data_IF_880694241332
#
_entry.id   IF_880694241332
#
_cell.length_a   1.000
_cell.length_b   1.000
_cell.length_c   1.000
_cell.angle_alpha   90.00
_cell.angle_beta   90.00
_cell.angle_gamma   90.00
#
_symmetry.space_group_name_H-M   'P 1'
#
loop_
_entity.id
_entity.type
_entity.pdbx_description
1 polymer ?
#
# COMPACT_ATOMS: atom_id res chain seq x y z
N UNK A 1 -38.09 -5.99 1.25
CA UNK A 1 -37.19 -6.57 0.92
C UNK A 1 -36.02 -5.93 -0.29
N UNK A 2 -35.01 -5.64 0.32
CA UNK A 2 -33.82 -4.92 -0.20
C UNK A 2 -33.36 -5.49 -1.46
N UNK A 3 -33.47 -5.18 -2.73
CA UNK A 3 -32.19 -5.59 -4.02
C UNK A 3 -31.28 -4.16 -3.77
N UNK A 4 -30.40 -4.93 -2.96
CA UNK A 4 -28.96 -4.07 -2.89
C UNK A 4 -28.24 -4.52 -4.27
N UNK A 5 -27.40 -3.01 -4.98
CA UNK A 5 -26.00 -3.61 -5.53
C UNK A 5 -26.82 -3.90 -7.41
N UNK A 6 -27.35 -2.74 -8.00
CA UNK A 6 -27.51 -2.94 -9.34
C UNK A 6 -26.42 -2.22 -9.56
N UNK A 7 -24.84 -2.95 -10.04
CA UNK A 7 -23.86 -2.21 -10.80
C UNK A 7 -24.02 -1.32 -11.91
N UNK A 8 -23.75 0.01 -12.30
CA UNK A 8 -23.80 0.45 -13.25
C UNK A 8 -22.90 -0.45 -14.69
N UNK A 9 -24.37 -1.48 -15.22
CA UNK A 9 -23.29 -1.98 -16.33
C UNK A 9 -23.58 -1.30 -17.15
N UNK A 10 -22.25 -0.72 -17.60
CA UNK A 10 -22.36 -0.50 -19.45
C UNK A 10 -23.07 -1.07 -20.35
N UNK A 11 -24.01 -0.84 -20.48
CA UNK A 11 -24.94 -0.92 -21.55
C UNK A 11 -24.07 -1.79 -22.81
N UNK A 12 -24.02 -2.78 -22.68
CA UNK A 12 -23.32 -3.48 -23.74
C UNK A 12 -23.94 -2.88 -24.89
N UNK A 13 -22.33 -2.38 -25.83
CA UNK A 13 -22.63 -2.03 -27.32
C UNK A 13 -23.94 -1.57 -27.71
N UNK A 14 -24.37 -0.07 -27.65
CA UNK A 14 -25.42 0.66 -28.91
C UNK A 14 -24.19 0.44 -30.44
N UNK A 15 -24.42 -0.55 -30.80
CA UNK A 15 -23.98 -0.33 -32.25
C UNK A 15 -25.61 0.40 -33.08
N UNK A 16 -25.54 1.31 -33.51
CA UNK A 16 -26.94 2.31 -34.20
C UNK A 16 -26.40 2.36 -35.63
N UNK A 17 -27.14 1.81 -36.57
CA UNK A 17 -26.74 1.58 -37.70
C UNK A 17 -27.34 2.79 -38.28
N UNK A 18 -27.47 4.49 -38.61
CA UNK A 18 -27.86 5.31 -39.24
C UNK A 18 -27.55 5.60 -40.63
N UNK A 19 -28.33 5.75 -41.59
CA UNK A 19 -28.18 5.64 -43.06
C UNK A 19 -27.73 6.98 -43.25
N UNK A 20 -27.83 8.24 -42.75
CA UNK A 20 -27.52 8.99 -42.88
C UNK A 20 -27.32 10.38 -41.57
N UNK A 21 -26.36 11.28 -41.89
CA UNK A 21 -26.15 11.91 -40.85
C UNK A 21 -26.62 13.47 -40.46
N UNK A 22 -27.42 13.57 -41.61
CA UNK A 22 -27.88 14.67 -42.63
C UNK A 22 -29.38 15.37 -41.05
N UNK A 23 -29.93 14.44 -40.78
CA UNK A 23 -30.99 15.12 -39.49
C UNK A 23 -31.11 14.04 -38.52
N UNK A 24 -30.46 13.53 -37.88
CA UNK A 24 -30.93 12.27 -36.50
C UNK A 24 -30.45 12.60 -35.42
N UNK A 25 -31.66 13.37 -34.50
CA UNK A 25 -31.73 13.12 -32.92
C UNK A 25 -31.80 12.03 -32.31
N UNK A 26 -30.38 11.58 -31.27
CA UNK A 26 -30.80 10.64 -30.37
C UNK A 26 -31.06 10.79 -29.39
N UNK A 27 -31.97 10.24 -29.12
CA UNK A 27 -32.71 10.56 -27.62
C UNK A 27 -32.34 9.15 -26.68
N UNK A 28 -31.16 9.65 -25.69
CA UNK A 28 -30.61 8.66 -24.87
C UNK A 28 -31.33 8.32 -23.05
N UNK A 29 -32.32 7.53 -22.68
CA UNK A 29 -33.06 7.54 -21.56
C UNK A 29 -32.02 6.61 -20.58
N UNK A 30 -32.02 7.17 -19.37
CA UNK A 30 -31.40 6.16 -18.55
C UNK A 30 -32.43 5.69 -17.56
N UNK A 31 -32.20 4.18 -17.08
CA UNK A 31 -33.23 3.56 -16.36
C UNK A 31 -33.34 4.34 -14.68
N UNK A 32 -32.63 4.84 -14.75
CA UNK A 32 -32.96 5.36 -13.08
C UNK A 32 -32.07 7.21 -13.14
N UNK A 33 -32.70 7.83 -12.58
CA UNK A 33 -32.26 9.29 -12.41
C UNK A 33 -30.84 9.25 -12.30
N UNK A 34 -29.76 9.53 -13.79
CA UNK A 34 -28.69 10.20 -13.35
C UNK A 34 -28.19 11.50 -12.76
N UNK A 35 -27.92 11.75 -11.67
CA UNK A 35 -27.28 13.06 -10.93
C UNK A 35 -25.96 13.69 -11.59
N UNK A 36 -25.05 12.63 -12.34
CA UNK A 36 -23.73 13.50 -12.67
C UNK A 36 -23.50 12.26 -14.40
N UNK A 37 -23.08 13.09 -14.61
CA UNK A 37 -22.63 11.95 -16.08
C UNK A 37 -21.03 12.77 -16.82
N UNK A 38 -20.26 12.67 -16.28
CA UNK A 38 -18.78 13.24 -16.11
C UNK A 38 -18.41 12.84 -17.52
N UNK A 39 -18.60 11.20 -18.28
CA UNK A 39 -18.25 10.85 -19.84
C UNK A 39 -19.76 10.05 -20.09
N UNK A 40 -19.79 10.33 -21.28
CA UNK A 40 -20.66 9.45 -22.07
C UNK A 40 -20.37 9.33 -23.49
N UNK A 41 -19.73 8.21 -23.67
CA UNK A 41 -19.46 7.64 -25.08
C UNK A 41 -20.24 6.97 -25.87
N UNK A 42 -20.47 7.12 -27.02
CA UNK A 42 -21.57 6.60 -28.42
C UNK A 42 -20.37 5.95 -29.13
N UNK A 43 -20.76 4.83 -29.28
CA UNK A 43 -19.89 4.59 -30.56
C UNK A 43 -21.36 3.93 -31.31
N UNK A 44 -21.10 4.62 -32.83
CA UNK A 44 -22.28 4.41 -33.82
C UNK A 44 -21.70 4.37 -35.08
N UNK A 45 -21.90 3.43 -35.65
CA UNK A 45 -22.03 2.81 -36.96
C UNK A 45 -22.50 3.59 -38.14
N UNK A 46 -22.08 3.76 -39.31
CA UNK A 46 -23.08 4.81 -40.49
C UNK A 46 -22.10 3.95 -41.70
N UNK A 47 -22.97 3.47 -42.29
CA UNK A 47 -22.26 2.69 -43.80
C UNK A 47 -21.12 1.61 -43.35
N UNK A 48 -21.34 0.86 -42.32
CA UNK A 48 -20.19 0.18 -41.74
C UNK A 48 -18.82 0.67 -41.63
N UNK A 49 -19.13 2.65 -41.20
CA UNK A 49 -17.47 3.22 -40.48
C UNK A 49 -17.77 3.88 -39.28
N UNK A 50 -17.29 3.36 -38.14
CA UNK A 50 -17.38 3.59 -36.81
C UNK A 50 -17.23 4.85 -36.50
N UNK A 51 -18.32 5.07 -36.12
CA UNK A 51 -17.96 6.83 -35.28
C UNK A 51 -18.11 6.56 -33.86
N UNK A 52 -17.10 7.36 -33.10
CA UNK A 52 -17.07 7.51 -31.74
C UNK A 52 -17.31 8.96 -31.46
N UNK A 53 -18.39 9.16 -30.85
CA UNK A 53 -18.74 10.35 -30.21
C UNK A 53 -18.12 10.38 -28.73
N UNK A 54 -17.75 11.06 -28.11
CA UNK A 54 -17.73 11.32 -26.66
C UNK A 54 -18.30 12.61 -25.94
N UNK A 55 -19.13 12.96 -25.23
CA UNK A 55 -19.81 14.25 -24.33
C UNK A 55 -18.81 14.12 -23.31
N UNK A 56 -18.79 14.98 -22.90
CA UNK A 56 -17.95 15.23 -21.36
C UNK A 56 -19.65 16.36 -20.76
N UNK A 57 -19.03 16.59 -19.67
CA UNK A 57 -19.56 17.29 -18.70
C UNK A 57 -21.36 17.74 -18.99
N UNK A 58 -21.96 16.98 -19.35
CA UNK A 58 -23.41 16.40 -19.95
C UNK A 58 -24.26 17.08 -18.71
N UNK A 59 -24.95 18.22 -18.47
CA UNK A 59 -25.86 18.94 -18.22
C UNK A 59 -27.03 17.82 -18.93
N UNK A 60 -27.61 16.99 -17.79
CA UNK A 60 -29.42 16.58 -17.93
C UNK A 60 -30.13 17.22 -17.72
N UNK A 61 -30.98 18.26 -18.97
CA UNK A 61 -32.06 18.73 -18.81
C UNK A 61 -33.59 18.48 -17.79
N UNK A 62 -33.52 19.19 -16.57
CA UNK A 62 -34.09 19.14 -15.40
C UNK A 62 -33.62 18.22 -14.51
N UNK A 63 -32.13 18.09 -14.37
CA UNK A 63 -31.57 17.70 -13.25
C UNK A 63 -30.61 18.86 -12.82
N UNK A 64 -30.02 18.32 -11.09
CA UNK A 64 -29.26 19.38 -10.44
C UNK A 64 -28.22 19.70 -10.82
N UNK A 65 -27.53 20.70 -10.65
CA UNK A 65 -26.51 21.85 -11.29
C UNK A 65 -25.30 19.85 -11.63
N UNK A 66 -24.52 19.73 -12.62
CA UNK A 66 -23.93 18.71 -12.61
C UNK A 66 -22.62 19.32 -11.97
N UNK A 67 -21.71 19.17 -11.37
CA UNK A 67 -20.83 19.16 -10.61
C UNK A 67 -19.78 18.29 -11.27
N UNK A 68 -19.14 18.87 -12.12
CA UNK A 68 -17.80 17.77 -12.38
C UNK A 68 -16.63 17.72 -11.37
N UNK A 69 -16.31 16.78 -11.15
CA UNK A 69 -15.31 16.73 -10.66
C UNK A 69 -13.97 16.79 -10.87
N UNK A 70 -13.26 17.90 -10.15
CA UNK A 70 -12.17 18.42 -10.38
C UNK A 70 -11.30 18.01 -9.49
N UNK A 71 -9.74 17.44 -9.75
CA UNK A 71 -8.89 17.15 -8.89
C UNK A 71 -8.60 18.30 -7.63
N UNK A 72 -8.37 18.00 -6.61
CA UNK A 72 -7.87 18.91 -5.51
C UNK A 72 -6.92 19.67 -5.84
N UNK A 73 -6.97 20.80 -5.15
CA UNK A 73 -5.73 21.58 -5.41
C UNK A 73 -4.85 21.24 -4.73
N UNK A 74 -3.67 21.05 -5.64
CA UNK A 74 -2.17 20.70 -5.03
C UNK A 74 -2.35 21.09 -3.35
N UNK A 75 -1.33 20.61 -2.31
CA UNK A 75 -1.05 21.11 -0.65
C UNK A 75 0.37 21.59 -1.00
N UNK A 76 0.51 23.65 -1.15
CA UNK A 76 1.77 23.85 -1.42
C UNK A 76 2.50 23.26 -0.06
N UNK A 77 2.27 22.80 1.09
CA UNK A 77 2.98 22.36 2.47
C UNK A 77 3.36 20.88 1.57
N UNK A 78 2.78 20.33 1.15
CA UNK A 78 3.37 18.73 0.31
C UNK A 78 3.23 18.85 -0.63
N UNK A 79 4.46 19.38 -1.63
CA UNK A 79 4.90 18.94 -2.89
C UNK A 79 4.34 17.90 -3.40
N UNK A 80 5.53 17.15 -2.81
CA UNK A 80 5.45 15.34 -3.34
C UNK A 80 4.25 14.96 -3.45
N UNK A 81 3.03 15.11 -3.02
CA UNK A 81 1.97 14.75 -2.87
C UNK A 81 1.20 14.76 -4.23
N UNK A 82 1.85 15.74 -4.94
CA UNK A 82 1.46 15.59 -6.59
C UNK A 82 2.71 15.20 -7.88
N UNK A 83 2.12 14.08 -8.73
CA UNK A 83 3.11 13.52 -9.58
C UNK A 83 2.68 13.14 -10.73
N UNK A 84 3.25 12.76 -12.09
CA UNK A 84 2.75 12.75 -12.76
C UNK A 84 3.41 11.23 -13.65
N UNK A 85 2.66 10.13 -13.86
CA UNK A 85 2.94 8.94 -14.97
C UNK A 85 2.54 8.80 -16.24
N UNK A 86 3.00 8.72 -17.37
CA UNK A 86 1.96 8.58 -18.45
C UNK A 86 1.28 9.37 -18.81
N UNK A 87 1.38 11.08 -18.34
CA UNK A 87 0.34 12.00 -18.85
C UNK A 87 -0.92 11.91 -17.79
N UNK A 88 -1.07 10.66 -16.66
CA UNK A 88 -2.05 11.17 -15.77
C UNK A 88 -1.20 11.48 -14.29
N UNK A 89 -1.54 12.54 -13.90
CA UNK A 89 -1.58 13.71 -12.80
C UNK A 89 -2.59 12.64 -11.81
N UNK A 90 -1.67 12.68 -10.35
CA UNK A 90 -2.04 12.68 -9.12
C UNK A 90 -1.67 13.32 -7.96
N UNK A 91 -2.74 13.29 -7.35
CA UNK A 91 -2.96 14.02 -5.88
C UNK A 91 -2.94 13.12 -4.50
N UNK A 92 -2.48 12.91 -4.16
CA UNK A 92 -2.26 12.15 -2.82
C UNK A 92 -2.84 13.32 -1.79
N UNK A 93 -4.27 13.15 -1.37
CA UNK A 93 -4.73 14.01 -0.50
C UNK A 93 -4.31 13.85 0.96
N UNK A 94 -3.56 12.90 1.31
CA UNK A 94 -3.37 12.39 2.96
C UNK A 94 -4.47 11.03 3.34
N UNK A 95 -3.99 10.98 4.75
CA UNK A 95 -4.64 10.04 5.37
C UNK A 95 -5.39 10.87 6.42
N UNK A 96 -6.74 10.16 6.75
CA UNK A 96 -7.39 10.71 8.43
C UNK A 96 -7.72 9.43 8.72
N UNK A 97 -8.34 9.83 9.46
CA UNK A 97 -9.02 8.61 10.74
C UNK A 97 -8.04 7.28 11.79
N UNK A 98 -7.99 8.07 12.48
CA UNK A 98 -7.37 7.16 13.64
C UNK A 98 -7.36 5.74 13.70
N UNK A 99 -8.51 5.23 14.00
CA UNK A 99 -9.78 3.97 14.49
C UNK A 99 -9.40 3.08 13.10
N UNK A 100 -9.22 3.66 11.79
CA UNK A 100 -9.45 2.86 10.89
C UNK A 100 -8.68 3.92 9.49
N UNK A 101 -7.24 4.11 9.22
CA UNK A 101 -7.24 4.70 8.53
C UNK A 101 -7.60 4.86 7.02
N UNK A 102 -7.91 6.09 6.52
CA UNK A 102 -8.69 6.24 5.11
C UNK A 102 -7.53 7.03 4.48
N UNK A 103 -6.88 6.51 3.48
CA UNK A 103 -6.08 7.52 2.43
C UNK A 103 -6.91 7.67 0.88
N UNK A 104 -6.56 8.76 0.44
CA UNK A 104 -7.43 9.51 -0.53
C UNK A 104 -6.48 9.73 -1.70
N UNK A 105 -6.84 9.78 -2.98
CA UNK A 105 -6.01 10.09 -4.10
C UNK A 105 -7.06 10.58 -5.05
N UNK A 106 -6.56 11.76 -5.85
CA UNK A 106 -6.93 11.95 -6.72
C UNK A 106 -6.13 11.84 -8.10
N UNK A 107 -6.99 11.62 -9.58
CA UNK A 107 -6.33 11.42 -10.53
C UNK A 107 -6.77 11.92 -11.96
N UNK A 108 -6.13 12.87 -12.60
CA UNK A 108 -6.65 13.21 -13.94
C UNK A 108 -5.91 12.65 -15.18
N UNK A 109 -6.35 12.05 -16.41
CA UNK A 109 -5.82 11.90 -17.18
C UNK A 109 -5.43 13.40 -17.69
N UNK A 110 -4.38 13.72 -18.29
CA UNK A 110 -3.98 15.08 -18.95
C UNK A 110 -3.56 14.97 -20.61
N UNK A 111 -2.96 13.78 -20.54
CA UNK A 111 -2.83 13.14 -21.98
C UNK A 111 -3.83 13.36 -23.49
N UNK A 112 -3.38 12.70 -24.01
CA UNK A 112 -4.76 12.66 -25.65
C UNK A 112 -4.79 11.23 -25.96
N UNK A 113 -4.62 10.33 -25.02
CA UNK A 113 -5.45 9.24 -25.53
C UNK A 113 -5.82 9.06 -23.97
N UNK A 114 -6.57 7.44 -23.92
CA UNK A 114 -7.29 6.74 -22.96
C UNK A 114 -5.68 5.95 -22.65
N UNK A 115 -6.16 6.11 -20.85
CA UNK A 115 -5.18 5.73 -19.93
C UNK A 115 -5.55 4.47 -19.46
N UNK A 116 -5.30 3.07 -18.86
CA UNK A 116 -5.90 2.48 -18.22
C UNK A 116 -5.40 2.05 -16.78
N UNK A 117 -6.38 2.91 -15.81
CA UNK A 117 -5.71 2.65 -14.40
C UNK A 117 -6.06 1.93 -13.57
N UNK A 118 -5.30 0.86 -12.92
CA UNK A 118 -5.31 -0.18 -12.02
C UNK A 118 -5.40 0.79 -10.61
N UNK A 119 -6.03 -0.17 -9.64
CA UNK A 119 -5.53 -0.02 -8.30
C UNK A 119 -5.42 -0.74 -7.42
N UNK A 120 -4.55 -1.05 -6.96
CA UNK A 120 -4.30 -2.16 -5.91
C UNK A 120 -4.30 -2.58 -4.31
N UNK A 121 -4.12 -3.32 -3.82
CA UNK A 121 -4.31 -2.96 -2.03
C UNK A 121 -2.93 -2.26 -2.30
N UNK A 122 -2.82 -1.35 -1.52
CA UNK A 122 -2.33 -0.48 -1.26
C UNK A 122 -1.43 -0.83 0.81
N UNK A 123 -0.45 -0.19 1.34
CA UNK A 123 -0.01 -0.79 2.43
C UNK A 123 0.96 0.18 2.95
N UNK A 124 0.64 0.13 4.53
CA UNK A 124 1.16 0.80 6.05
C UNK A 124 2.19 0.48 6.89
N UNK A 125 2.93 1.01 7.16
CA UNK A 125 4.16 0.78 8.61
C UNK A 125 3.94 1.92 9.30
N UNK A 126 2.63 0.69 10.42
CA UNK A 126 2.31 2.74 11.52
C UNK A 126 3.75 2.72 12.57
N UNK A 127 3.24 3.68 14.05
CA UNK A 127 4.18 3.97 14.36
C UNK A 127 5.37 3.29 15.22
N UNK A 128 4.68 1.74 15.39
CA UNK A 128 5.34 0.00 15.75
C UNK A 128 6.08 -0.61 14.85
N UNK A 129 5.89 0.21 13.41
CA UNK A 129 6.38 -0.61 11.85
C UNK A 129 6.03 -2.10 12.02
N UNK A 130 4.36 -1.66 12.27
CA UNK A 130 3.48 -2.90 11.89
C UNK A 130 3.17 -2.72 10.72
N UNK A 131 2.74 -3.87 9.78
CA UNK A 131 3.01 -3.71 8.24
C UNK A 131 0.93 -3.84 8.59
N UNK A 132 0.55 -3.34 7.70
CA UNK A 132 -0.98 -3.11 7.63
C UNK A 132 -1.60 -3.26 6.09
N UNK A 133 -2.07 -3.85 5.15
CA UNK A 133 -2.58 -4.15 4.32
C UNK A 133 -4.40 -3.69 4.25
N UNK A 134 -3.88 -2.55 3.16
CA UNK A 134 -5.63 -1.99 2.81
C UNK A 134 -6.47 -2.96 2.20
N UNK A 135 -7.91 -2.52 2.46
CA UNK A 135 -8.86 -3.47 1.52
C UNK A 135 -8.71 -3.60 0.46
N UNK A 136 -8.87 -4.12 -0.69
CA UNK A 136 -8.84 -3.50 -1.90
C UNK A 136 -9.54 -2.07 -2.61
N UNK A 137 -9.26 -1.24 -2.64
CA UNK A 137 -9.82 0.14 -3.41
C UNK A 137 -10.53 -0.45 -4.56
N UNK A 138 -11.49 0.55 -5.09
CA UNK A 138 -12.45 0.39 -6.26
C UNK A 138 -12.33 2.05 -6.37
N UNK A 139 -12.25 2.53 -7.70
CA UNK A 139 -11.74 3.56 -8.52
C UNK A 139 -13.44 4.45 -8.40
N UNK A 140 -13.35 5.19 -8.16
CA UNK A 140 -14.69 6.52 -8.15
C UNK A 140 -15.48 6.29 -9.33
N UNK A 141 -15.33 6.30 -10.09
CA UNK A 141 -15.50 6.36 -11.72
C UNK A 141 -16.77 5.21 -11.74
N UNK A 142 -16.24 4.16 -11.33
CA UNK A 142 -17.64 3.24 -12.49
C UNK A 142 -17.15 1.86 -10.93
N UNK A 143 -16.50 1.99 -9.81
CA UNK A 143 -16.79 1.12 -8.84
C UNK A 143 -15.56 -0.06 -9.17
N UNK A 144 -15.07 -0.17 -10.31
CA UNK A 144 -13.93 -1.45 -10.40
C UNK A 144 -12.48 -0.91 -9.71
N UNK A 145 -12.20 -2.19 -9.66
CA UNK A 145 -10.44 -2.06 -9.10
C UNK A 145 -9.59 -1.76 -10.50
N UNK A 146 -10.12 -1.94 -12.04
CA UNK A 146 -9.45 -1.08 -13.15
C UNK A 146 -10.25 -0.68 -14.22
N UNK A 147 -10.38 0.27 -14.77
CA UNK A 147 -10.90 1.03 -15.98
C UNK A 147 -9.85 1.99 -16.56
N UNK A 148 -10.78 2.07 -18.13
CA UNK A 148 -9.71 3.50 -18.51
C UNK A 148 -10.34 4.26 -18.67
N UNK A 149 -9.51 5.55 -18.59
CA UNK A 149 -9.63 7.08 -17.76
C UNK A 149 -9.55 7.82 -19.27
N UNK A 150 -10.30 8.35 -19.64
CA UNK A 150 -10.04 8.97 -21.07
C UNK A 150 -9.37 10.65 -20.44
N UNK A 151 -9.35 11.10 -21.40
CA UNK A 151 -8.46 12.16 -21.66
C UNK A 151 -8.86 13.50 -20.75
N UNK A 152 -8.57 14.14 -20.02
CA UNK A 152 -9.27 15.06 -19.03
C UNK A 152 -10.12 14.76 -18.03
N UNK A 153 -10.35 13.60 -17.97
CA UNK A 153 -11.34 13.04 -16.63
C UNK A 153 -10.62 12.49 -15.82
N UNK A 154 -11.42 13.63 -14.61
CA UNK A 154 -11.33 13.38 -13.30
C UNK A 154 -11.60 12.28 -12.21
N UNK A 155 -11.06 11.50 -11.67
CA UNK A 155 -11.46 10.15 -10.49
C UNK A 155 -10.29 10.17 -9.50
N UNK A 156 -10.58 9.07 -8.59
CA UNK A 156 -10.18 8.90 -7.34
C UNK A 156 -10.35 7.66 -7.05
N UNK A 157 -10.16 7.80 -5.95
CA UNK A 157 -9.77 6.46 -5.44
C UNK A 157 -10.33 6.49 -3.79
N UNK A 158 -10.56 5.82 -2.45
CA UNK A 158 -9.99 5.42 -0.95
C UNK A 158 -9.80 4.51 -1.09
N UNK A 159 -8.66 4.07 -0.41
CA UNK A 159 -7.42 3.36 0.37
C UNK A 159 -7.92 2.96 2.01
N UNK A 160 -8.73 1.90 2.40
CA UNK A 160 -9.44 1.69 3.53
C UNK A 160 -8.00 0.95 4.67
N UNK A 161 -7.81 1.34 5.71
CA UNK A 161 -7.09 0.03 6.41
C UNK A 161 -8.20 -0.42 7.87
N UNK A 162 -8.10 -1.40 8.35
CA UNK A 162 -8.49 -2.25 9.03
C UNK A 162 -8.38 -2.11 10.80
N UNK A 163 -7.01 -1.52 10.79
CA UNK A 163 -6.54 -1.16 12.48
C UNK A 163 -6.55 0.29 12.66
N UNK A 164 -6.27 0.09 13.87
CA UNK A 164 -5.68 1.82 13.90
C UNK A 164 -4.49 2.09 13.68
N UNK A 165 -3.92 3.45 14.00
CA UNK A 165 -3.04 3.91 13.64
C UNK A 165 -3.21 5.20 14.09
N UNK A 166 -2.30 5.48 14.84
CA UNK A 166 -1.59 7.12 15.38
C UNK A 166 -1.05 8.02 14.18
N UNK A 167 -0.32 7.08 13.70
CA UNK A 167 0.89 7.82 12.72
C UNK A 167 1.04 6.39 11.92
N UNK A 168 1.14 6.84 10.28
CA UNK A 168 1.85 5.94 9.47
C UNK A 168 3.24 6.78 9.28
N UNK A 169 4.25 5.92 9.66
CA UNK A 169 5.74 6.36 9.27
C UNK A 169 5.70 6.03 8.07
N UNK A 170 5.24 5.06 6.88
CA UNK A 170 4.90 4.90 5.59
C UNK A 170 3.95 4.28 5.34
N UNK A 171 3.41 5.12 3.86
CA UNK A 171 2.11 4.64 3.09
C UNK A 171 2.75 4.41 1.86
N UNK A 172 2.44 2.90 1.66
CA UNK A 172 2.77 2.49 0.01
C UNK A 172 1.53 2.71 -0.81
N UNK A 173 1.34 3.89 -1.73
CA UNK A 173 0.41 3.03 -2.86
C UNK A 173 0.67 2.34 -4.09
N UNK A 174 -0.01 1.56 -4.10
CA UNK A 174 0.17 0.80 -4.91
C UNK A 174 -0.94 0.98 -5.99
N UNK A 175 -0.15 0.92 -7.31
CA UNK A 175 -1.61 1.10 -8.62
C UNK A 175 -1.01 0.88 -9.83
N UNK A 176 -1.25 0.57 -11.13
CA UNK A 176 -0.98 0.51 -12.16
C UNK A 176 -1.24 1.57 -13.34
N UNK A 177 -0.52 1.59 -14.39
CA UNK A 177 -0.54 2.95 -15.54
C UNK A 177 -0.43 2.16 -16.69
N UNK A 178 -1.31 1.69 -17.44
CA UNK A 178 -0.96 1.21 -18.47
C UNK A 178 -0.82 -0.65 -18.76
N UNK A 179 -1.06 -1.17 -17.22
CA UNK A 179 -0.59 -2.46 -16.76
C UNK A 179 0.48 -2.37 -16.54
N UNK A 180 1.82 -1.49 -15.84
CA UNK A 180 2.69 -1.08 -15.53
C UNK A 180 2.49 -0.82 -13.71
N UNK A 181 3.09 -1.45 -13.51
CA UNK A 181 2.50 -1.04 -11.55
C UNK A 181 3.59 -0.24 -11.44
N UNK A 182 3.44 0.61 -10.61
CA UNK A 182 3.41 1.59 -10.12
C UNK A 182 4.11 1.86 -8.42
N UNK A 183 4.76 2.47 -7.42
CA UNK A 183 4.46 2.75 -6.17
C UNK A 183 5.02 3.76 -5.58
N UNK A 184 4.38 4.52 -4.79
CA UNK A 184 4.47 5.53 -4.63
C UNK A 184 4.65 5.71 -2.87
N UNK A 185 5.90 6.33 -2.08
CA UNK A 185 5.86 6.21 -0.71
C UNK A 185 5.67 7.51 0.06
N UNK A 186 4.83 7.30 0.70
CA UNK A 186 4.63 8.67 1.68
C UNK A 186 4.80 8.35 2.90
N UNK A 187 5.25 9.40 3.62
CA UNK A 187 6.31 9.03 5.12
C UNK A 187 5.48 10.12 6.54
N UNK A 188 5.91 9.59 7.62
CA UNK A 188 5.73 10.68 8.34
C UNK A 188 4.25 11.29 8.37
N UNK A 189 2.58 10.11 8.02
CA UNK A 189 1.72 10.89 8.11
C UNK A 189 0.98 10.80 9.63
N UNK A 190 0.72 12.05 10.50
CA UNK A 190 -0.03 12.29 11.27
C UNK A 190 -1.43 12.11 11.78
N UNK A 191 -2.09 11.11 12.45
CA UNK A 191 -3.70 10.87 12.03
C UNK A 191 -4.30 11.50 13.25
N UNK A 192 -3.61 11.49 14.26
CA UNK A 192 -3.79 12.50 15.16
C UNK A 192 -3.77 13.86 15.24
N UNK A 193 -4.58 14.79 16.28
CA UNK A 193 -4.17 16.03 16.53
C UNK A 193 -3.34 15.79 17.63
N UNK A 194 -2.40 16.34 18.14
CA UNK A 194 -1.36 16.40 19.18
C UNK A 194 0.07 16.51 18.85
N UNK A 195 0.90 16.07 19.81
CA UNK A 195 2.63 15.93 19.73
C UNK A 195 2.66 14.14 19.04
N UNK A 196 2.95 14.17 18.07
CA UNK A 196 3.91 12.65 17.56
C UNK A 196 3.61 11.27 18.82
N UNK A 197 3.10 10.36 18.23
CA UNK A 197 3.37 9.32 19.14
C UNK A 197 4.55 8.79 19.07
N UNK A 198 4.75 8.14 20.37
CA UNK A 198 6.53 6.97 20.23
C UNK A 198 7.00 6.76 18.94
N UNK A 199 7.63 6.57 18.21
CA UNK A 199 7.93 5.89 16.83
C UNK A 199 9.04 4.68 17.14
N UNK A 200 9.08 3.59 16.83
CA UNK A 200 9.64 2.46 16.74
C UNK A 200 11.09 3.16 16.07
N UNK A 201 12.14 3.04 16.85
CA UNK A 201 13.33 3.49 16.13
C UNK A 201 14.72 2.37 16.78
N UNK A 202 15.60 2.16 16.33
CA UNK A 202 16.92 1.72 16.42
C UNK A 202 17.83 2.25 17.83
N UNK A 203 17.38 1.27 18.48
CA UNK A 203 18.16 1.46 19.71
C UNK A 203 20.09 0.59 19.07
N UNK A 204 20.88 1.25 19.18
CA UNK A 204 22.40 0.91 18.98
C UNK A 204 22.98 0.33 20.04
N UNK A 205 22.60 0.20 21.23
CA UNK A 205 23.02 -0.70 22.37
C UNK A 205 22.37 -1.89 22.19
N UNK A 206 23.74 -3.14 22.73
CA UNK A 206 23.54 -4.46 22.82
C UNK A 206 23.83 -4.57 23.68
N UNK A 207 23.82 -5.88 24.69
CA UNK A 207 24.48 -5.99 25.95
C UNK A 207 25.45 -7.38 25.37
N UNK A 208 25.72 -7.70 24.25
CA UNK A 208 26.63 -8.43 23.63
C UNK A 208 27.85 -7.93 23.02
N UNK A 209 28.12 -6.54 23.25
CA UNK A 209 29.15 -5.69 22.81
C UNK A 209 29.24 -6.13 21.11
N UNK A 210 30.25 -6.04 20.41
CA UNK A 210 30.35 -5.80 19.16
C UNK A 210 29.72 -6.78 18.05
N UNK A 211 29.80 -7.56 18.90
CA UNK A 211 29.35 -9.04 18.50
C UNK A 211 27.38 -8.88 18.30
N UNK A 212 26.85 -8.08 18.94
CA UNK A 212 25.56 -7.85 19.24
C UNK A 212 25.58 -6.70 18.32
N UNK A 213 26.54 -6.26 17.69
CA UNK A 213 26.16 -4.73 16.83
C UNK A 213 26.85 -4.81 15.64
N UNK A 214 25.80 -4.53 14.90
CA UNK A 214 26.73 -5.02 12.94
C UNK A 214 25.88 -4.46 12.27
N UNK A 215 26.33 -4.30 11.27
CA UNK A 215 25.98 -3.94 9.71
C UNK A 215 26.06 -4.66 8.50
N UNK A 216 25.08 -5.21 7.58
CA UNK A 216 25.22 -6.05 6.57
C UNK A 216 24.09 -5.47 5.79
N UNK A 217 24.72 -5.54 3.85
CA UNK A 217 23.72 -4.85 2.84
C UNK A 217 22.86 -3.66 3.31
N UNK A 218 23.32 -2.51 3.81
CA UNK A 218 22.33 -1.21 4.42
C UNK A 218 21.49 -1.79 5.38
N UNK A 219 21.44 -2.92 6.08
CA UNK A 219 20.64 -3.09 7.62
C UNK A 219 21.37 -2.87 8.76
N UNK A 220 21.08 -2.59 9.59
CA UNK A 220 22.35 -2.35 10.83
C UNK A 220 20.70 -3.32 11.76
N UNK A 221 22.04 -4.21 12.70
CA UNK A 221 21.14 -4.75 13.26
C UNK A 221 21.49 -4.65 14.93
N UNK A 222 21.25 -4.59 16.13
CA UNK A 222 21.34 -4.89 17.37
C UNK A 222 20.40 -5.48 17.86
N UNK A 223 21.24 -6.94 18.88
CA UNK A 223 21.02 -7.86 19.57
C UNK A 223 20.55 -6.86 20.30
N UNK A 224 19.04 -7.60 21.13
CA UNK A 224 18.65 -6.88 22.71
C UNK A 224 18.63 -7.83 23.87
N UNK A 225 18.93 -9.05 23.41
CA UNK A 225 18.89 -9.87 24.77
C UNK A 225 17.79 -11.12 24.39
N UNK A 226 18.16 -11.99 24.93
CA UNK A 226 16.73 -12.64 25.71
C UNK A 226 16.29 -12.79 26.78
N UNK A 227 14.12 -12.79 27.34
CA UNK A 227 14.09 -12.65 28.28
C UNK A 227 13.19 -13.90 28.31
N UNK A 228 13.28 -14.45 29.57
CA UNK A 228 11.92 -15.09 30.26
C UNK A 228 12.55 -16.63 30.25
N UNK A 229 13.44 -16.96 31.28
CA UNK A 229 13.99 -18.33 31.04
C UNK A 229 13.70 -19.34 30.97
N UNK A 230 11.89 -19.53 31.58
CA UNK A 230 11.30 -20.87 31.30
C UNK A 230 10.93 -20.88 29.79
N UNK A 231 10.74 -19.78 28.72
CA UNK A 231 10.26 -19.68 27.67
C UNK A 231 10.71 -18.81 26.98
N UNK A 232 12.26 -18.63 26.59
CA UNK A 232 13.16 -17.28 26.13
C UNK A 232 12.62 -16.92 25.03
N UNK A 233 12.47 -15.91 24.92
CA UNK A 233 12.53 -14.95 23.99
C UNK A 233 13.62 -13.86 23.59
N UNK A 234 14.33 -13.88 22.33
CA UNK A 234 15.28 -13.35 21.95
C UNK A 234 14.62 -12.59 21.19
N UNK A 235 15.38 -11.26 20.89
CA UNK A 235 15.21 -9.98 19.87
C UNK A 235 16.31 -9.41 19.00
N UNK A 236 15.95 -9.14 17.99
CA UNK A 236 17.22 -8.23 17.39
C UNK A 236 16.33 -7.18 16.85
N UNK A 237 16.85 -6.08 17.07
CA UNK A 237 16.23 -4.99 16.27
C UNK A 237 17.11 -4.99 14.82
N UNK A 238 16.89 -4.67 13.53
CA UNK A 238 16.84 -4.24 12.46
C UNK A 238 16.49 -3.03 11.68
N UNK A 239 17.21 -2.19 11.36
CA UNK A 239 17.07 -0.51 10.63
C UNK A 239 17.71 -0.80 9.34
N UNK A 240 16.96 -0.30 8.12
CA UNK A 240 16.58 -0.55 7.14
C UNK A 240 17.26 1.04 6.83
N UNK A 241 18.86 0.67 6.07
CA UNK A 241 19.65 2.31 6.27
C UNK A 241 19.75 2.70 4.50
N UNK A 242 19.09 1.80 3.39
CA UNK A 242 19.23 2.02 2.25
C UNK A 242 17.98 2.96 2.06
N UNK A 243 17.99 3.75 0.56
CA UNK A 243 16.64 4.17 -0.14
C UNK A 243 15.95 3.15 -0.70
N UNK A 244 16.30 2.02 -0.80
CA UNK A 244 15.16 0.80 -1.62
C UNK A 244 14.81 0.24 -0.45
N UNK A 245 13.50 -0.70 -0.85
CA UNK A 245 13.10 -1.93 0.16
C UNK A 245 13.98 -3.09 0.06
N UNK A 246 14.14 -3.72 1.13
CA UNK A 246 15.30 -4.49 1.55
C UNK A 246 14.97 -5.74 1.91
N UNK A 247 14.31 -7.10 1.56
CA UNK A 247 13.97 -8.31 1.80
C UNK A 247 14.81 -9.05 2.67
N UNK A 248 13.95 -9.41 4.05
CA UNK A 248 14.13 -9.78 4.70
C UNK A 248 13.50 -11.17 4.92
N UNK A 249 14.84 -12.14 5.03
CA UNK A 249 13.79 -13.59 5.63
C UNK A 249 14.76 -14.51 6.51
N UNK A 250 13.88 -14.86 8.13
CA UNK A 250 14.59 -15.80 8.73
C UNK A 250 14.79 -16.78 8.62
N UNK A 251 15.91 -17.25 8.23
CA UNK A 251 16.14 -18.75 8.17
C UNK A 251 16.05 -19.52 9.67
N UNK A 252 15.86 -20.98 9.51
CA UNK A 252 15.99 -21.79 10.37
C UNK A 252 17.32 -22.05 10.97
N UNK A 253 17.17 -21.83 12.36
CA UNK A 253 18.29 -21.54 13.11
C UNK A 253 18.24 -22.88 14.41
N UNK A 254 19.32 -23.32 14.99
CA UNK A 254 19.48 -24.09 16.20
C UNK A 254 20.84 -23.94 16.93
N UNK A 255 20.40 -23.12 18.07
CA UNK A 255 20.84 -22.64 19.05
C UNK A 255 21.48 -23.93 20.14
N UNK A 256 22.41 -23.58 20.69
CA UNK A 256 22.91 -24.62 21.86
C UNK A 256 22.65 -24.16 23.09
N UNK A 257 21.99 -25.15 23.99
CA UNK A 257 22.27 -25.18 25.34
C UNK A 257 22.56 -26.95 25.96
N UNK A 258 23.04 -26.08 27.36
CA UNK A 258 23.95 -27.86 27.56
C UNK A 258 24.46 -28.61 26.61
N UNK A 259 25.47 -28.28 25.61
CA UNK A 259 25.63 -29.24 24.32
C UNK A 259 24.62 -29.73 23.61
N UNK A 260 23.08 -29.83 23.85
CA UNK A 260 22.11 -29.94 22.96
C UNK A 260 21.61 -29.25 21.92
N UNK A 261 21.13 -29.27 20.76
CA UNK A 261 20.89 -28.27 19.66
C UNK A 261 19.50 -27.85 19.87
N UNK A 262 18.85 -26.90 20.19
CA UNK A 262 17.67 -26.58 20.36
C UNK A 262 17.21 -25.51 19.26
N UNK A 263 15.78 -25.92 18.53
CA UNK A 263 15.36 -24.74 17.45
C UNK A 263 14.45 -24.04 18.59
N UNK A 264 14.25 -22.61 18.10
CA UNK A 264 12.89 -21.82 18.28
C UNK A 264 11.71 -22.56 17.64
N UNK A 265 10.44 -22.79 18.89
CA UNK A 265 9.66 -22.70 18.78
C UNK A 265 8.62 -21.91 17.53
N UNK A 266 8.82 -20.51 18.19
CA UNK A 266 8.71 -19.88 16.64
C UNK A 266 9.59 -19.00 16.39
N UNK A 267 9.58 -18.39 15.29
CA UNK A 267 10.65 -17.13 14.72
C UNK A 267 9.63 -16.28 13.89
N UNK A 268 9.98 -15.22 14.14
CA UNK A 268 9.16 -14.06 12.95
C UNK A 268 9.83 -12.58 12.61
N UNK A 269 9.43 -12.36 12.25
CA UNK A 269 9.57 -10.49 11.98
C UNK A 269 8.35 -9.63 12.40
N UNK A 270 8.80 -8.91 13.52
CA UNK A 270 7.40 -8.20 14.31
C UNK A 270 6.23 -7.55 13.51
N UNK A 271 7.55 -6.97 12.43
CA UNK A 271 6.72 -5.94 11.39
C UNK A 271 5.53 -6.88 10.30
N UNK A 272 5.53 -8.44 10.15
CA UNK A 272 4.73 -8.99 9.45
C UNK A 272 4.27 -10.16 10.31
N UNK A 273 4.84 -10.31 11.46
CA UNK A 273 4.09 -11.56 12.21
C UNK A 273 4.08 -13.18 11.55
N UNK A 274 5.91 -12.63 10.44
CA UNK A 274 6.60 -13.99 8.95
C UNK A 274 7.45 -14.28 9.22
N UNK A 275 8.17 -15.38 8.63
CA UNK A 275 9.33 -15.32 8.56
C UNK A 275 10.00 -14.63 7.53
N UNK A 276 9.27 -13.96 6.79
CA UNK A 276 9.93 -13.17 5.32
C UNK A 276 8.75 -11.92 5.90
N UNK A 277 10.01 -10.71 4.70
CA UNK A 277 9.00 -9.11 4.81
C UNK A 277 10.18 -8.39 3.89
N UNK A 278 9.38 -7.04 3.60
CA UNK A 278 10.42 -6.35 3.08
C UNK A 278 10.22 -5.30 4.14
N UNK A 279 11.43 -4.83 4.08
CA UNK A 279 11.44 -3.60 5.13
C UNK A 279 11.63 -2.35 4.40
N UNK A 280 10.65 -1.67 4.63
CA UNK A 280 11.12 0.26 3.82
C UNK A 280 12.38 0.71 3.92
N UNK A 281 12.63 1.53 3.29
CA UNK A 281 13.71 2.43 3.72
C UNK A 281 13.85 3.45 4.76
N UNK A 282 14.42 3.18 5.95
CA UNK A 282 14.64 4.10 7.37
C UNK A 282 13.79 3.31 8.15
N UNK A 283 13.10 2.32 8.10
CA UNK A 283 11.86 1.88 8.89
C UNK A 283 12.99 0.46 9.58
N UNK A 284 12.64 0.87 11.15
CA UNK A 284 13.02 -0.17 11.66
C UNK A 284 12.52 -1.13 12.55
N UNK A 285 12.84 -2.72 12.37
CA UNK A 285 11.66 -3.66 12.66
C UNK A 285 12.44 -4.59 13.81
N UNK A 286 11.87 -5.55 14.16
CA UNK A 286 12.39 -7.00 15.25
C UNK A 286 12.25 -8.15 14.37
N UNK A 287 13.67 -8.58 14.66
CA UNK A 287 13.46 -10.59 14.55
C UNK A 287 13.41 -10.74 15.58
N UNK A 288 12.45 -11.94 15.88
CA UNK A 288 11.71 -12.67 17.20
C UNK A 288 12.41 -13.90 17.11
N UNK A 289 12.71 -14.54 18.04
CA UNK A 289 12.86 -15.96 18.20
C UNK A 289 12.46 -16.56 19.83
N UNK A 290 11.57 -16.88 19.73
CA UNK A 290 10.79 -17.91 21.03
C UNK A 290 10.94 -19.12 20.84
N UNK A 291 11.66 -19.44 22.14
CA UNK A 291 12.03 -20.86 22.56
C UNK A 291 11.12 -21.52 23.68
N UNK A 292 10.82 -22.81 23.42
CA UNK A 292 9.77 -23.56 24.93
C UNK A 292 10.84 -24.24 25.22
N UNK A 293 12.11 -24.43 25.62
CA UNK A 293 12.74 -24.50 26.29
C UNK A 293 13.83 -24.03 27.60
N UNK A 294 13.27 -24.15 29.04
CA UNK A 294 13.85 -23.43 29.80
C UNK A 294 15.46 -23.65 29.69
N UNK A 295 15.66 -22.23 29.57
CA UNK A 295 17.54 -22.10 30.03
C UNK A 295 17.32 -20.47 30.66
N UNK A 296 18.48 -20.56 31.04
CA UNK A 296 19.32 -19.18 31.61
C UNK A 296 20.68 -18.52 30.94
N UNK A 297 20.82 -19.75 29.57
CA UNK A 297 21.95 -19.02 29.12
C UNK A 297 21.51 -20.01 27.69
N UNK A 298 22.06 -19.36 26.33
CA UNK A 298 22.75 -20.22 25.36
C UNK A 298 24.37 -19.96 25.23
N UNK A 299 24.50 -21.29 24.82
CA UNK A 299 26.04 -21.90 24.53
C UNK A 299 26.45 -21.04 23.38
N UNK A 300 25.45 -20.95 22.32
CA UNK A 300 25.65 -20.35 20.90
C UNK A 300 24.55 -19.75 20.76
N UNK A 301 23.59 -19.06 19.98
CA UNK A 301 22.58 -18.55 19.39
C UNK A 301 22.83 -18.24 17.49
N UNK A 302 23.01 -18.85 17.27
CA UNK A 302 22.64 -18.55 15.09
C UNK A 302 21.71 -17.97 15.01
N UNK A 303 22.08 -16.37 14.65
CA UNK A 303 20.76 -15.44 14.09
C UNK A 303 21.21 -15.80 12.74
N UNK A 304 20.55 -16.22 11.95
CA UNK A 304 20.22 -16.89 10.24
C UNK A 304 19.43 -16.58 9.90
N UNK A 305 19.70 -15.45 8.85
CA UNK A 305 18.43 -14.96 8.04
C UNK A 305 19.21 -14.40 6.05
N UNK A 306 18.95 -14.55 5.30
CA UNK A 306 18.57 -14.11 4.33
C UNK A 306 18.17 -12.23 3.68
N UNK A 307 19.63 -11.62 2.78
CA UNK A 307 18.84 -10.19 2.76
C UNK A 307 18.95 -10.43 1.28
N UNK A 308 17.88 -9.99 0.61
CA UNK A 308 17.88 -10.01 -0.64
C UNK A 308 18.76 -11.17 -1.64
N UNK A 309 18.59 -12.13 -0.67
CA UNK A 309 19.61 -13.85 -1.24
C UNK A 309 20.54 -13.97 -0.57
N UNK A 310 21.19 -12.91 -0.10
CA UNK A 310 22.39 -12.83 0.69
C UNK A 310 22.34 -13.65 1.56
N UNK A 311 23.09 -14.83 1.95
CA UNK A 311 22.89 -15.46 3.28
C UNK A 311 23.93 -14.91 4.89
N UNK A 312 23.58 -14.74 5.74
CA UNK A 312 24.03 -13.65 6.73
C UNK A 312 23.59 -15.49 8.02
N UNK A 313 24.67 -15.47 8.30
CA UNK A 313 24.84 -16.72 9.62
C UNK A 313 25.57 -16.33 10.63
N UNK A 314 25.11 -15.29 11.51
CA UNK A 314 26.36 -14.79 12.24
C UNK A 314 25.81 -16.01 13.85
N UNK A 315 26.60 -15.97 14.91
CA UNK A 315 26.94 -16.65 16.04
C UNK A 315 27.23 -15.99 16.87
N UNK A 316 26.25 -15.65 18.05
CA UNK A 316 26.40 -15.19 19.52
C UNK A 316 26.81 -16.06 20.41
N UNK A 317 27.76 -15.91 20.86
CA UNK A 317 28.16 -17.24 22.11
C UNK A 317 27.68 -16.56 23.34
N UNK A 318 27.67 -17.93 24.33
CA UNK A 318 27.33 -17.31 25.76
C UNK A 318 26.10 -16.32 25.95
N UNK A 319 25.27 -16.44 25.59
CA UNK A 319 24.02 -15.17 25.80
C UNK A 319 23.23 -15.75 26.80
N UNK A 320 23.40 -14.76 27.87
CA UNK A 320 22.35 -14.58 28.78
C UNK A 320 21.21 -14.85 28.46
N UNK A 321 20.04 -15.24 29.44
CA UNK A 321 18.42 -15.11 29.42
C UNK A 321 18.19 -14.23 31.37
N UNK A 322 17.65 -13.42 30.24
CA UNK A 322 17.19 -12.20 31.89
C UNK A 322 16.10 -12.41 31.60
#
# INVERSE_FOLDING_TARGET
>A
MQDKNSKIREPDYYAWDVPALGTSQIDVRFRSPANVLQYLAFTMQVDRVEYTKTFRDIAVRGGRSVNVRNMSPADPAFPERTFTISDVRFHFLGCTNLDAPICKVDAVNEGRDTVRLGVENSFIYDQGSILQQSTPPNIDMDGRNSTDIPPGITTGWTVNFRRPADLIQVFELAFDVDNQRHYRLFRDMQLMDGPPPEVKTFAPTSPIGEDGLYEFAGLQFAFKGCTGQDAPKCVTDVRNTTDDYVRINIRRTTAQIQGEGVRPSRQKIEMTDNNSGQLPPGVTTSLIYEFSQATAEFESLPLAFTVDGDVIDRVLETVPVQ
#
